data_IF_056164296104
#
_entry.id   IF_056164296104
#
_cell.length_a   1.000
_cell.length_b   1.000
_cell.length_c   1.000
_cell.angle_alpha   90.00
_cell.angle_beta   90.00
_cell.angle_gamma   90.00
#
_symmetry.space_group_name_H-M   'P 1'
#
loop_
_entity.id
_entity.type
_entity.pdbx_description
1 polymer ?
#
# COMPACT_ATOMS: atom_id res chain seq x y z
N UNK A 1 -37.97 -57.66 25.76
CA UNK A 1 -37.25 -57.46 24.81
C UNK A 1 -37.29 -55.91 24.36
N UNK A 2 -36.03 -55.03 24.53
CA UNK A 2 -35.04 -53.78 24.29
C UNK A 2 -35.05 -53.53 23.01
N UNK A 3 -36.10 -52.95 22.29
CA UNK A 3 -36.39 -52.33 20.83
C UNK A 3 -34.62 -51.35 20.73
N UNK A 4 -33.75 -51.66 20.23
CA UNK A 4 -32.63 -50.98 20.40
C UNK A 4 -32.92 -50.25 19.05
N UNK A 5 -32.63 -48.88 19.41
CA UNK A 5 -33.12 -48.13 17.65
C UNK A 5 -31.83 -47.51 17.23
N UNK A 6 -31.69 -47.43 15.93
CA UNK A 6 -31.05 -47.35 15.40
C UNK A 6 -30.58 -45.68 15.22
N UNK A 7 -29.10 -44.91 15.15
CA UNK A 7 -28.79 -43.61 15.02
C UNK A 7 -29.83 -42.68 14.29
N UNK A 8 -29.83 -43.52 13.11
CA UNK A 8 -31.14 -42.66 12.05
C UNK A 8 -32.57 -42.78 12.48
N UNK A 9 -32.72 -43.82 12.84
CA UNK A 9 -35.13 -43.48 13.31
C UNK A 9 -34.34 -43.05 15.03
N UNK A 10 -34.01 -42.30 15.66
CA UNK A 10 -33.30 -41.62 16.78
C UNK A 10 -33.53 -40.05 16.20
N UNK A 11 -32.79 -39.71 15.24
CA UNK A 11 -32.30 -38.44 14.62
C UNK A 11 -33.45 -38.36 13.72
N UNK A 12 -34.15 -39.05 12.84
CA UNK A 12 -36.00 -38.50 12.57
C UNK A 12 -37.15 -38.09 14.29
N UNK A 13 -36.96 -39.22 14.80
CA UNK A 13 -37.92 -38.69 16.13
C UNK A 13 -37.75 -37.91 16.82
N UNK A 14 -36.37 -37.61 16.93
CA UNK A 14 -35.93 -36.07 18.00
C UNK A 14 -36.02 -34.72 16.57
N UNK A 15 -35.83 -35.11 15.48
CA UNK A 15 -36.23 -33.78 14.21
C UNK A 15 -34.78 -33.57 14.08
N UNK A 16 -33.42 -34.07 14.20
CA UNK A 16 -32.19 -33.21 14.29
C UNK A 16 -31.56 -34.36 13.66
N UNK A 17 -30.18 -33.70 12.58
CA UNK A 17 -29.52 -34.78 11.71
C UNK A 17 -28.23 -35.77 13.11
N UNK A 18 -28.45 -36.73 12.29
CA UNK A 18 -28.12 -38.16 13.07
C UNK A 18 -26.60 -37.73 13.28
N UNK A 19 -25.53 -36.68 12.64
CA UNK A 19 -24.82 -36.03 13.36
C UNK A 19 -24.95 -35.53 14.57
N UNK A 20 -25.66 -34.82 14.71
CA UNK A 20 -26.04 -34.07 16.28
C UNK A 20 -25.90 -34.91 17.26
N UNK A 21 -26.94 -36.11 17.05
CA UNK A 21 -27.34 -37.30 17.80
C UNK A 21 -25.46 -37.82 18.64
N UNK A 22 -24.93 -37.74 17.54
CA UNK A 22 -23.25 -38.75 17.85
C UNK A 22 -22.61 -37.43 18.47
N UNK A 23 -23.21 -36.07 18.10
CA UNK A 23 -22.58 -34.92 18.82
C UNK A 23 -22.85 -34.96 19.98
N UNK A 24 -24.23 -35.43 20.24
CA UNK A 24 -24.89 -35.25 22.14
C UNK A 24 -24.47 -36.31 22.70
N UNK A 25 -24.25 -37.42 22.07
CA UNK A 25 -23.73 -38.79 22.81
C UNK A 25 -22.32 -38.62 23.55
N UNK A 26 -21.08 -37.86 22.61
CA UNK A 26 -20.13 -37.41 22.69
C UNK A 26 -20.01 -36.58 24.06
N UNK A 27 -20.41 -35.30 23.39
CA UNK A 27 -20.18 -34.06 24.50
C UNK A 27 -21.15 -34.04 25.86
N UNK A 28 -22.28 -34.92 25.72
CA UNK A 28 -23.03 -35.00 26.83
C UNK A 28 -22.60 -36.49 27.82
N UNK A 29 -21.69 -36.92 27.44
CA UNK A 29 -20.96 -38.15 27.59
C UNK A 29 -22.17 -39.50 27.94
N UNK A 30 -23.02 -39.59 27.26
CA UNK A 30 -24.25 -40.19 27.07
C UNK A 30 -23.96 -42.19 27.10
N UNK A 31 -24.02 -42.80 28.14
CA UNK A 31 -23.61 -44.15 28.27
C UNK A 31 -24.27 -45.42 26.97
N UNK A 32 -23.87 -45.20 26.07
CA UNK A 32 -24.29 -46.07 24.53
C UNK A 32 -23.66 -46.94 23.88
N UNK A 33 -24.13 -48.08 24.19
CA UNK A 33 -23.32 -49.29 23.22
C UNK A 33 -23.24 -49.01 21.89
N UNK A 34 -22.10 -49.71 21.26
CA UNK A 34 -21.71 -49.84 19.83
C UNK A 34 -22.44 -51.68 19.82
N UNK A 35 -22.91 -51.24 18.18
CA UNK A 35 -22.82 -52.71 17.85
C UNK A 35 -21.04 -53.28 17.13
N UNK A 36 -20.78 -54.70 16.19
CA UNK A 36 -19.95 -55.01 15.88
C UNK A 36 -19.58 -54.46 14.51
N UNK A 37 -20.27 -53.48 14.21
CA UNK A 37 -20.65 -52.70 12.79
C UNK A 37 -20.11 -51.41 13.23
N UNK A 38 -19.99 -50.93 14.42
CA UNK A 38 -19.70 -49.45 15.34
C UNK A 38 -20.71 -48.63 15.30
N UNK A 39 -22.13 -48.77 14.71
CA UNK A 39 -23.38 -47.94 15.03
C UNK A 39 -23.79 -48.24 16.66
N UNK A 40 -24.06 -46.99 16.85
CA UNK A 40 -24.69 -46.46 18.46
C UNK A 40 -26.09 -47.62 18.74
N UNK A 41 -26.17 -48.08 19.38
CA UNK A 41 -27.13 -49.02 19.75
C UNK A 41 -28.08 -47.92 21.35
N UNK A 42 -28.85 -47.39 20.49
CA UNK A 42 -29.82 -46.18 21.53
C UNK A 42 -31.08 -46.99 22.15
N UNK A 43 -30.88 -47.06 23.52
CA UNK A 43 -32.10 -48.23 24.56
C UNK A 43 -33.29 -46.80 24.39
N UNK A 44 -34.07 -47.02 25.01
CA UNK A 44 -35.06 -46.13 25.43
C UNK A 44 -34.49 -45.12 26.35
N UNK A 45 -33.55 -45.19 27.54
CA UNK A 45 -32.69 -44.45 28.06
C UNK A 45 -32.17 -43.42 28.49
N UNK A 46 -31.09 -44.27 26.83
CA UNK A 46 -30.64 -43.18 26.05
C UNK A 46 -31.11 -42.26 25.45
N UNK A 47 -32.51 -42.31 24.36
CA UNK A 47 -33.56 -41.82 23.55
C UNK A 47 -34.22 -40.51 24.97
N UNK A 48 -34.52 -40.45 26.00
CA UNK A 48 -34.58 -39.89 27.28
C UNK A 48 -33.91 -39.06 27.32
N UNK A 49 -32.22 -39.22 27.66
CA UNK A 49 -31.23 -38.29 27.80
C UNK A 49 -30.92 -37.26 26.42
N UNK A 50 -30.79 -38.21 25.49
CA UNK A 50 -31.36 -37.36 24.42
C UNK A 50 -32.56 -36.41 24.09
N UNK A 51 -33.53 -36.62 24.49
CA UNK A 51 -34.62 -35.48 24.95
C UNK A 51 -34.06 -34.56 25.73
N UNK A 52 -33.61 -34.68 26.85
CA UNK A 52 -33.23 -33.74 27.89
C UNK A 52 -32.14 -32.69 26.91
N UNK A 53 -31.42 -33.17 26.33
CA UNK A 53 -29.77 -32.71 26.01
C UNK A 53 -31.02 -31.83 24.93
N UNK A 54 -31.90 -32.49 23.87
CA UNK A 54 -32.31 -31.24 22.89
C UNK A 54 -33.03 -30.21 23.67
N UNK A 55 -33.51 -30.27 24.42
CA UNK A 55 -34.11 -29.22 25.64
C UNK A 55 -32.99 -27.77 25.84
N UNK A 56 -32.03 -28.34 26.19
CA UNK A 56 -30.63 -27.40 26.75
C UNK A 56 -30.16 -27.25 25.73
N UNK A 57 -29.59 -27.73 24.33
CA UNK A 57 -29.23 -26.98 23.31
C UNK A 57 -30.03 -26.05 22.75
N UNK A 58 -31.33 -26.30 22.30
CA UNK A 58 -32.21 -25.15 22.16
C UNK A 58 -32.42 -23.90 23.06
N UNK A 59 -32.42 -24.34 24.68
CA UNK A 59 -32.63 -22.96 25.29
C UNK A 59 -31.12 -22.18 25.48
N UNK A 60 -29.83 -22.74 25.48
CA UNK A 60 -28.11 -22.27 25.32
C UNK A 60 -28.50 -21.26 23.96
N UNK A 61 -28.86 -21.61 22.81
CA UNK A 61 -29.19 -20.91 21.75
C UNK A 61 -30.11 -20.14 21.84
N UNK A 62 -31.35 -20.22 21.90
CA UNK A 62 -32.34 -19.41 22.23
C UNK A 62 -31.94 -17.90 23.55
N UNK A 63 -31.15 -18.11 24.63
CA UNK A 63 -30.26 -17.45 25.27
C UNK A 63 -28.84 -16.98 24.65
N UNK A 64 -28.45 -17.15 23.66
CA UNK A 64 -27.62 -16.73 23.25
C UNK A 64 -27.85 -16.00 21.75
N UNK A 65 -29.04 -16.16 20.97
CA UNK A 65 -29.53 -15.44 20.47
C UNK A 65 -30.56 -14.03 20.90
N UNK A 66 -30.66 -13.93 22.63
CA UNK A 66 -31.60 -13.16 23.48
C UNK A 66 -29.87 -12.34 23.67
N UNK A 67 -29.00 -12.81 24.14
CA UNK A 67 -27.89 -12.03 24.60
C UNK A 67 -27.11 -11.29 23.64
N UNK A 68 -26.90 -11.41 22.33
CA UNK A 68 -27.04 -10.70 21.19
C UNK A 68 -27.58 -9.86 20.78
N UNK A 69 -29.26 -9.95 21.20
CA UNK A 69 -30.25 -8.90 20.89
C UNK A 69 -29.99 -7.82 22.34
N UNK A 70 -29.92 -8.43 23.56
CA UNK A 70 -29.85 -7.34 24.53
C UNK A 70 -28.53 -6.70 24.87
N UNK A 71 -27.27 -7.34 23.77
CA UNK A 71 -25.73 -6.62 23.87
C UNK A 71 -26.05 -5.51 22.21
N UNK A 72 -26.85 -4.82 22.01
CA UNK A 72 -27.15 -3.62 21.44
C UNK A 72 -27.43 -2.69 21.98
N UNK A 73 -26.34 -2.35 22.54
CA UNK A 73 -26.04 -0.86 23.31
C UNK A 73 -26.23 -0.24 21.82
N UNK A 74 -27.44 0.92 22.08
CA UNK A 74 -27.58 1.74 20.45
C UNK A 74 -25.98 2.41 20.54
N UNK A 75 -25.17 2.23 19.50
CA UNK A 75 -24.03 2.88 19.28
C UNK A 75 -25.02 4.18 18.90
N UNK A 76 -24.31 5.25 19.35
CA UNK A 76 -24.83 6.37 19.69
C UNK A 76 -24.15 7.17 18.58
N UNK A 77 -25.02 6.84 17.11
CA UNK A 77 -24.74 7.00 15.80
C UNK A 77 -24.51 8.84 15.99
N UNK A 78 -25.16 9.95 17.25
CA UNK A 78 -24.36 11.23 17.08
C UNK A 78 -23.03 11.27 17.65
N UNK A 79 -22.56 10.99 18.16
CA UNK A 79 -21.24 10.72 18.87
C UNK A 79 -20.37 10.00 17.78
N UNK A 80 -20.16 9.08 16.92
CA UNK A 80 -19.84 8.67 15.77
C UNK A 80 -19.48 9.64 15.05
N UNK A 81 -20.62 10.65 14.31
CA UNK A 81 -21.38 11.53 13.86
C UNK A 81 -20.36 12.61 13.89
N UNK A 82 -20.39 13.23 15.60
CA UNK A 82 -19.49 14.40 15.85
C UNK A 82 -18.10 13.70 15.94
N UNK A 83 -17.44 12.64 16.00
CA UNK A 83 -16.13 12.74 15.85
C UNK A 83 -15.29 12.40 14.24
N UNK A 84 -16.44 12.20 13.31
CA UNK A 84 -16.20 11.97 12.22
C UNK A 84 -16.14 13.50 11.29
N UNK A 85 -16.78 14.45 11.99
CA UNK A 85 -16.76 15.65 11.29
C UNK A 85 -15.76 16.22 12.06
N UNK A 86 -15.05 15.85 13.60
CA UNK A 86 -13.89 16.56 14.08
C UNK A 86 -12.81 15.87 13.19
N UNK A 87 -12.25 14.36 12.75
CA UNK A 87 -11.42 14.11 11.66
C UNK A 87 -11.79 14.67 10.36
N UNK A 88 -12.58 15.22 9.52
CA UNK A 88 -12.76 15.79 8.47
C UNK A 88 -11.92 16.76 8.41
N UNK A 89 -12.55 17.59 9.79
CA UNK A 89 -11.98 19.33 10.20
C UNK A 89 -10.42 19.37 9.87
N UNK A 90 -10.18 18.37 10.55
CA UNK A 90 -8.56 17.65 11.01
C UNK A 90 -7.66 17.89 9.73
N UNK A 91 -8.63 16.37 9.05
CA UNK A 91 -8.37 16.52 7.11
C UNK A 91 -7.78 17.44 6.62
N UNK A 92 -9.00 18.42 6.52
CA UNK A 92 -9.16 19.91 5.98
C UNK A 92 -8.16 20.43 6.15
N UNK A 93 -7.60 20.58 7.51
CA UNK A 93 -6.47 21.55 8.06
C UNK A 93 -5.31 20.70 7.77
N UNK A 94 -4.98 19.63 7.30
CA UNK A 94 -3.76 19.27 7.48
C UNK A 94 -3.35 18.76 5.56
N UNK A 95 -4.43 18.92 4.90
CA UNK A 95 -4.45 18.98 3.37
C UNK A 95 -3.65 20.33 3.17
N UNK A 96 -4.45 21.65 3.85
CA UNK A 96 -4.33 23.22 3.35
C UNK A 96 -2.83 23.08 4.17
N UNK A 97 -2.72 22.70 4.63
CA UNK A 97 -0.82 22.84 5.56
C UNK A 97 0.11 22.61 4.59
N UNK A 98 -0.14 21.43 3.93
CA UNK A 98 0.35 20.14 2.79
C UNK A 98 0.30 21.08 1.52
N UNK A 99 -0.51 21.75 1.33
CA UNK A 99 -0.39 22.77 0.08
C UNK A 99 0.11 23.77 0.02
N UNK A 100 0.32 24.37 0.78
CA UNK A 100 0.70 25.70 1.26
C UNK A 100 2.40 25.08 1.47
N UNK A 101 2.61 23.94 2.35
CA UNK A 101 4.47 23.95 1.86
C UNK A 101 4.63 23.12 0.70
N UNK A 102 3.78 22.65 -0.08
CA UNK A 102 4.14 22.25 -1.44
C UNK A 102 4.45 23.82 -2.37
N UNK A 103 3.42 24.53 -1.70
CA UNK A 103 3.87 25.92 -2.87
C UNK A 103 5.15 26.68 -2.33
N UNK A 104 5.66 26.87 -0.80
CA UNK A 104 6.61 27.21 -0.16
C UNK A 104 8.24 26.44 -0.75
N UNK A 105 7.83 24.84 -0.88
CA UNK A 105 9.20 24.43 -1.53
C UNK A 105 9.42 24.33 -2.81
N UNK A 106 8.13 24.89 -3.85
CA UNK A 106 8.16 24.93 -4.96
C UNK A 106 8.48 26.46 -5.63
N UNK A 107 8.02 27.18 -4.54
CA UNK A 107 8.54 28.62 -4.62
C UNK A 107 10.37 28.88 -4.57
N UNK A 108 10.80 27.99 -3.95
CA UNK A 108 12.45 28.26 -3.29
C UNK A 108 13.09 27.28 -4.66
N UNK A 109 12.13 26.38 -5.13
CA UNK A 109 13.16 25.66 -5.93
C UNK A 109 13.19 26.73 -7.26
N UNK A 110 11.94 27.42 -7.83
CA UNK A 110 11.65 27.88 -8.60
C UNK A 110 13.18 28.64 -8.86
N UNK A 111 13.14 30.21 -7.37
CA UNK A 111 14.44 30.53 -7.33
C UNK A 111 15.75 29.86 -6.98
N UNK A 112 16.00 29.32 -7.17
CA UNK A 112 17.30 28.42 -7.06
C UNK A 112 17.00 28.02 -8.32
N UNK A 113 16.33 27.56 -9.07
CA UNK A 113 17.07 27.14 -10.71
C UNK A 113 17.04 28.10 -11.27
N UNK A 114 16.21 29.23 -10.97
CA UNK A 114 16.90 30.66 -11.80
C UNK A 114 18.60 31.62 -11.53
N UNK A 115 18.30 31.19 -10.15
CA UNK A 115 20.23 31.64 -9.87
C UNK A 115 21.24 30.47 -10.22
N UNK A 116 20.91 29.41 -10.25
CA UNK A 116 21.40 28.21 -11.05
C UNK A 116 21.82 28.42 -13.04
N UNK A 117 20.26 28.69 -13.56
CA UNK A 117 20.56 29.18 -14.82
C UNK A 117 21.03 30.68 -14.74
N UNK A 118 20.92 31.32 -14.07
CA UNK A 118 22.28 32.87 -14.26
C UNK A 118 23.64 32.31 -14.09
N UNK A 119 23.96 31.10 -13.26
CA UNK A 119 25.19 30.91 -13.20
C UNK A 119 25.74 29.88 -14.42
N UNK A 120 24.88 29.42 -14.94
CA UNK A 120 25.18 28.76 -15.98
C UNK A 120 25.22 29.77 -17.32
N UNK A 121 24.47 30.80 -17.69
CA UNK A 121 24.55 31.53 -18.74
C UNK A 121 26.06 32.39 -18.58
N UNK A 122 26.08 32.78 -17.58
CA UNK A 122 27.77 33.62 -17.08
C UNK A 122 28.74 32.97 -17.21
N UNK A 123 28.92 31.64 -17.08
CA UNK A 123 29.69 30.51 -17.44
C UNK A 123 30.07 30.60 -18.99
N UNK A 124 28.76 30.60 -19.44
CA UNK A 124 28.20 30.65 -21.41
C UNK A 124 28.91 31.57 -21.66
N UNK A 125 28.80 32.77 -21.23
CA UNK A 125 29.50 34.22 -21.53
C UNK A 125 31.25 34.14 -21.54
N UNK A 126 31.47 33.74 -20.36
CA UNK A 126 33.35 33.43 -20.07
C UNK A 126 33.59 32.55 -21.33
N UNK A 127 32.89 31.86 -21.43
CA UNK A 127 33.79 30.90 -22.41
C UNK A 127 33.66 31.45 -23.86
N UNK A 128 32.20 32.78 -24.23
CA UNK A 128 32.22 32.89 -25.45
C UNK A 128 33.38 33.86 -25.68
N UNK A 129 33.32 34.63 -24.66
CA UNK A 129 34.74 35.98 -24.31
C UNK A 129 36.16 35.06 -24.66
N UNK A 130 36.20 33.63 -23.59
CA UNK A 130 37.70 33.30 -24.35
C UNK A 130 37.70 32.88 -25.57
N UNK A 131 36.48 32.53 -26.70
CA UNK A 131 36.60 31.76 -27.67
C UNK A 131 37.16 32.98 -28.50
N UNK A 132 36.14 34.49 -28.28
CA UNK A 132 36.69 35.18 -29.00
C UNK A 132 37.96 35.98 -28.64
N UNK A 133 38.96 35.77 -27.84
CA UNK A 133 40.14 36.42 -27.62
C UNK A 133 40.87 35.37 -28.16
N UNK A 134 40.88 34.06 -28.14
CA UNK A 134 41.56 33.01 -29.04
C UNK A 134 40.85 33.13 -30.54
N UNK A 135 39.97 33.76 -31.20
CA UNK A 135 39.85 34.36 -32.52
C UNK A 135 40.53 35.34 -33.09
N UNK A 136 40.24 36.28 -31.96
CA UNK A 136 41.52 37.44 -32.37
C UNK A 136 42.97 37.34 -32.14
N UNK A 137 43.56 36.19 -31.26
CA UNK A 137 44.87 36.19 -31.28
C UNK A 137 45.50 35.06 -32.36
N UNK A 138 44.52 34.18 -32.82
CA UNK A 138 44.56 33.53 -34.05
C UNK A 138 44.85 34.01 -35.62
N UNK A 139 43.67 35.50 -35.58
CA UNK A 139 43.81 36.28 -36.50
C UNK A 139 45.19 37.31 -36.56
N UNK A 140 45.44 37.54 -35.85
CA UNK A 140 46.68 37.96 -35.51
C UNK A 140 47.71 38.04 -35.94
N UNK A 141 48.19 36.46 -35.38
CA UNK A 141 49.24 35.60 -35.43
C UNK A 141 49.05 35.07 -37.20
N UNK A 142 48.27 34.85 -37.68
CA UNK A 142 47.86 34.64 -39.41
C UNK A 142 48.45 36.04 -40.14
N UNK A 143 47.60 37.06 -39.36
CA UNK A 143 48.17 37.88 -40.17
C UNK A 143 50.00 39.02 -40.07
N UNK A 144 51.17 38.38 -39.17
CA UNK A 144 52.02 38.63 -38.64
C UNK A 144 52.69 37.76 -39.44
N UNK A 145 52.59 36.02 -39.59
CA UNK A 145 53.23 35.16 -40.23
C UNK A 145 52.97 36.09 -41.62
N UNK A 146 51.69 36.36 -42.31
CA UNK A 146 52.09 36.22 -43.46
C UNK A 146 52.32 37.88 -43.93
N UNK A 147 53.03 38.64 -43.45
CA UNK A 147 53.60 39.75 -43.11
C UNK A 147 54.82 39.59 -43.19
N UNK A 148 55.34 38.01 -42.34
CA UNK A 148 56.77 38.17 -42.47
C UNK A 148 57.42 37.36 -43.19
N UNK A 149 56.45 36.72 -44.00
CA UNK A 149 56.86 35.75 -45.16
C UNK A 149 56.93 36.70 -46.09
N UNK A 150 56.36 37.58 -46.62
CA UNK A 150 55.89 38.32 -48.17
C UNK A 150 57.31 39.75 -47.51
N UNK A 151 57.94 40.46 -46.18
CA UNK A 151 59.00 40.52 -45.91
C UNK A 151 60.19 40.44 -46.47
N UNK A 152 60.23 39.00 -46.08
CA UNK A 152 61.40 38.00 -46.34
C UNK A 152 61.82 37.72 -47.76
N UNK A 153 60.55 37.32 -48.54
CA UNK A 153 60.45 37.13 -49.92
C UNK A 153 61.13 38.28 -50.50
N UNK A 154 60.61 39.79 -50.11
CA UNK A 154 60.65 41.09 -50.55
C UNK A 154 62.42 41.44 -50.78
N UNK A 155 63.24 40.83 -49.28
CA UNK A 155 64.67 41.09 -49.31
C UNK A 155 65.28 40.08 -50.22
N UNK A 156 64.94 39.03 -49.95
CA UNK A 156 65.45 38.05 -50.84
C UNK A 156 65.84 38.29 -52.27
N UNK A 157 64.55 38.75 -52.94
CA UNK A 157 63.92 39.15 -54.26
C UNK A 157 65.15 40.54 -54.68
N UNK A 158 65.48 41.05 -53.73
CA UNK A 158 66.37 43.02 -54.13
C UNK A 158 67.69 42.42 -54.23
N UNK A 159 68.27 41.63 -53.24
CA UNK A 159 69.13 41.28 -52.99
C UNK A 159 70.08 40.35 -54.35
N UNK A 160 69.24 39.41 -54.78
CA UNK A 160 69.13 38.76 -56.05
C UNK A 160 69.41 39.76 -57.34
N UNK A 161 69.05 40.66 -57.44
CA UNK A 161 68.93 41.90 -58.09
C UNK A 161 69.77 42.87 -58.57
N UNK A 162 71.02 42.81 -57.21
CA UNK A 162 71.86 43.95 -57.21
C UNK A 162 73.13 43.11 -57.29
N UNK A 163 73.20 42.00 -57.51
CA UNK A 163 74.41 41.01 -57.48
C UNK A 163 74.84 40.65 -59.28
N UNK A 164 74.32 41.24 -60.74
CA UNK A 164 75.25 41.39 -61.90
C UNK A 164 76.41 42.42 -62.20
#
# INVERSE_FOLDING_TARGET
MQEALKTREVSSRLGVAPRTVRKWIKDFNIPCEKNDNGHYLITENVLRSLQEVKHIDFEERDNLARKVTEEKESVDISNVLVLVTELTERINHLERQLEQKADEVVSYQVLQHRTEIDGVVKRLEQVEDKFDKFDKQLSFKLTEEEVAVTKSEKRNWLANMFSL
#
